data_IF_488972016586
#
_entry.id   IF_488972016586
#
_cell.length_a   1.000
_cell.length_b   1.000
_cell.length_c   1.000
_cell.angle_alpha   90.00
_cell.angle_beta   90.00
_cell.angle_gamma   90.00
#
_symmetry.space_group_name_H-M   'P 1'
#
loop_
_entity.id
_entity.type
_entity.pdbx_description
1 polymer ?
#
# COMPACT_ATOMS: atom_id res chain seq x y z
N UNK A 1 -18.20 21.59 108.14
CA UNK A 1 -18.27 21.09 107.19
C UNK A 1 -17.61 21.72 105.60
N UNK A 2 -16.34 21.78 105.70
CA UNK A 2 -15.30 21.73 104.59
C UNK A 2 -15.11 20.54 103.67
N UNK A 3 -14.87 19.83 104.02
CA UNK A 3 -14.02 18.51 102.81
C UNK A 3 -15.39 17.81 102.18
N UNK A 4 -16.79 17.98 102.80
CA UNK A 4 -17.51 17.26 101.27
C UNK A 4 -17.35 18.63 100.12
N UNK A 5 -17.02 19.49 100.10
CA UNK A 5 -17.15 20.87 99.15
C UNK A 5 -15.60 20.72 98.46
N UNK A 6 -14.96 20.60 98.92
CA UNK A 6 -13.29 20.31 98.32
C UNK A 6 -13.16 19.11 97.52
N UNK A 7 -14.12 18.08 97.98
CA UNK A 7 -14.73 17.01 97.05
C UNK A 7 -15.29 17.15 96.28
N UNK A 8 -16.38 17.53 95.85
CA UNK A 8 -17.55 18.37 95.01
C UNK A 8 -16.53 19.14 93.94
N UNK A 9 -15.83 19.64 94.71
CA UNK A 9 -15.11 21.08 93.60
C UNK A 9 -14.11 19.85 92.85
N UNK A 10 -13.37 19.21 93.23
CA UNK A 10 -12.97 18.18 92.95
C UNK A 10 -13.76 17.08 91.34
N UNK A 11 -14.61 16.72 92.17
CA UNK A 11 -15.15 16.26 91.31
C UNK A 11 -15.86 16.36 90.04
N UNK A 12 -15.97 17.62 89.99
CA UNK A 12 -16.51 18.47 88.98
C UNK A 12 -15.68 19.07 88.39
N UNK A 13 -14.73 19.82 88.94
CA UNK A 13 -13.45 19.71 88.12
C UNK A 13 -12.57 18.78 87.28
N UNK A 14 -12.65 17.26 87.69
CA UNK A 14 -12.34 16.06 87.26
C UNK A 14 -13.55 15.97 86.18
N UNK A 15 -14.58 15.70 85.88
CA UNK A 15 -15.95 15.59 85.13
C UNK A 15 -15.00 16.69 84.04
N UNK A 16 -15.35 18.25 84.51
CA UNK A 16 -15.31 19.13 83.08
C UNK A 16 -13.91 18.64 82.22
N UNK A 17 -12.47 18.43 83.22
CA UNK A 17 -11.48 18.16 82.14
C UNK A 17 -11.76 16.87 81.70
N UNK A 18 -12.09 15.59 81.73
CA UNK A 18 -12.68 14.95 80.93
C UNK A 18 -13.84 14.95 80.19
N UNK A 19 -14.54 15.78 79.79
CA UNK A 19 -15.37 16.46 79.08
C UNK A 19 -14.31 17.27 77.95
N UNK A 20 -13.17 17.92 78.03
CA UNK A 20 -12.52 18.57 77.46
C UNK A 20 -11.76 17.52 76.83
N UNK A 21 -11.11 16.44 77.25
CA UNK A 21 -9.92 15.81 76.56
C UNK A 21 -11.19 15.04 75.56
N UNK A 22 -12.57 13.99 75.71
CA UNK A 22 -13.38 13.63 75.32
C UNK A 22 -13.67 14.49 73.70
N UNK A 23 -14.05 16.08 74.16
CA UNK A 23 -13.84 16.46 72.93
C UNK A 23 -12.73 16.64 71.78
N UNK A 24 -11.34 16.72 72.65
CA UNK A 24 -10.36 16.67 71.46
C UNK A 24 -9.81 15.53 71.18
N UNK A 25 -9.89 14.20 71.84
CA UNK A 25 -10.08 12.60 71.06
C UNK A 25 -11.10 13.04 69.76
N UNK A 26 -12.38 14.00 69.86
CA UNK A 26 -13.79 13.49 68.94
C UNK A 26 -13.10 14.52 67.71
N UNK A 27 -12.27 15.90 67.95
CA UNK A 27 -11.66 17.14 66.89
C UNK A 27 -10.91 16.11 66.12
N UNK A 28 -9.93 15.42 66.87
CA UNK A 28 -8.81 14.72 66.29
C UNK A 28 -9.58 13.63 64.99
N UNK A 29 -10.67 13.13 65.49
CA UNK A 29 -11.10 11.67 64.79
C UNK A 29 -11.90 12.60 63.71
N UNK A 30 -12.55 13.39 64.02
CA UNK A 30 -13.20 14.48 63.03
C UNK A 30 -12.03 14.64 61.68
N UNK A 31 -11.05 14.99 62.38
CA UNK A 31 -10.19 15.87 61.23
C UNK A 31 -10.09 14.56 60.22
N UNK A 32 -9.26 13.89 61.02
CA UNK A 32 -8.62 12.34 60.00
C UNK A 32 -9.73 11.16 59.45
N UNK A 33 -10.91 10.78 59.54
CA UNK A 33 -12.05 10.11 59.28
C UNK A 33 -13.27 10.84 58.78
N UNK A 34 -13.37 12.01 58.97
CA UNK A 34 -14.28 12.79 58.16
C UNK A 34 -15.53 12.83 58.99
N UNK A 35 -16.61 13.38 58.49
CA UNK A 35 -17.94 14.20 59.03
C UNK A 35 -18.80 12.57 59.15
N UNK A 36 -18.86 11.60 58.60
CA UNK A 36 -20.00 10.52 58.99
C UNK A 36 -19.51 9.44 59.66
N UNK A 37 -18.50 9.62 60.31
CA UNK A 37 -18.04 8.44 61.12
C UNK A 37 -18.57 8.44 62.23
N UNK A 38 -18.97 6.83 62.11
CA UNK A 38 -19.67 6.16 63.67
C UNK A 38 -18.82 5.75 64.28
N UNK A 39 -19.10 6.19 65.63
CA UNK A 39 -17.75 6.15 66.43
C UNK A 39 -18.48 5.34 67.87
N UNK A 40 -18.23 3.97 67.52
CA UNK A 40 -18.64 2.94 68.83
C UNK A 40 -16.93 3.31 70.28
N UNK A 41 -17.55 4.20 70.75
CA UNK A 41 -16.73 4.16 72.40
C UNK A 41 -16.63 3.17 73.55
N UNK A 42 -15.45 2.81 73.61
CA UNK A 42 -14.85 1.66 74.45
C UNK A 42 -15.50 1.57 75.73
N UNK A 43 -15.84 2.95 76.28
CA UNK A 43 -16.05 2.66 77.76
C UNK A 43 -17.60 2.94 78.61
N UNK A 44 -18.29 4.06 77.34
CA UNK A 44 -19.69 4.43 77.55
C UNK A 44 -20.71 3.92 76.60
N UNK A 45 -20.01 3.42 75.20
CA UNK A 45 -21.07 3.14 74.02
C UNK A 45 -22.11 2.07 74.30
N UNK A 46 -22.21 1.23 75.54
CA UNK A 46 -23.52 0.04 75.47
C UNK A 46 -24.85 0.84 76.22
N UNK A 47 -24.35 2.04 77.09
CA UNK A 47 -25.39 2.54 77.60
C UNK A 47 -25.88 3.84 76.95
N UNK A 48 -24.97 4.41 76.52
CA UNK A 48 -25.07 5.78 75.41
C UNK A 48 -26.06 5.29 74.21
N UNK A 49 -25.67 4.19 73.67
CA UNK A 49 -26.00 3.85 72.22
C UNK A 49 -27.73 2.92 72.35
N UNK A 50 -27.76 2.69 73.49
CA UNK A 50 -29.34 2.62 73.66
C UNK A 50 -30.20 3.28 73.95
N UNK A 51 -29.70 4.29 74.36
CA UNK A 51 -30.73 5.79 74.38
C UNK A 51 -30.95 6.60 73.63
N UNK A 52 -29.56 6.84 72.72
CA UNK A 52 -29.49 8.06 71.77
C UNK A 52 -29.53 7.17 70.47
N UNK A 53 -29.20 6.09 70.14
CA UNK A 53 -28.61 5.54 68.56
C UNK A 53 -27.47 5.81 68.16
N UNK A 54 -27.13 5.63 67.08
CA UNK A 54 -25.91 5.55 66.23
C UNK A 54 -25.73 7.33 66.17
N UNK A 55 -24.28 7.61 67.09
CA UNK A 55 -24.59 8.95 67.15
C UNK A 55 -23.01 9.05 66.49
N UNK A 56 -22.89 10.47 65.32
CA UNK A 56 -22.06 10.61 64.25
C UNK A 56 -20.95 11.67 65.19
N UNK A 57 -20.07 11.31 64.97
CA UNK A 57 -18.76 12.07 65.41
C UNK A 57 -18.85 13.75 65.83
N UNK A 58 -19.72 14.34 64.50
CA UNK A 58 -20.10 15.66 64.96
C UNK A 58 -21.04 15.71 65.99
N UNK A 59 -22.39 14.86 66.21
CA UNK A 59 -23.28 15.31 67.44
C UNK A 59 -22.69 14.60 68.57
N UNK A 60 -21.48 14.17 68.57
CA UNK A 60 -21.07 13.87 69.89
C UNK A 60 -19.57 14.71 70.62
N UNK A 61 -19.45 15.53 69.44
CA UNK A 61 -18.37 16.66 69.76
C UNK A 61 -19.15 17.48 70.29
N UNK A 62 -20.45 18.07 69.80
CA UNK A 62 -21.25 19.01 70.15
C UNK A 62 -21.50 18.30 71.43
N UNK A 63 -22.15 17.34 72.10
CA UNK A 63 -22.57 16.73 73.63
C UNK A 63 -21.61 17.12 74.36
N UNK A 64 -20.27 16.80 73.87
CA UNK A 64 -18.71 16.96 74.78
C UNK A 64 -18.43 18.44 75.30
N UNK A 65 -18.95 18.90 74.33
CA UNK A 65 -18.81 20.93 74.34
C UNK A 65 -19.44 21.37 74.90
N UNK A 66 -20.91 21.16 75.00
CA UNK A 66 -21.67 21.47 75.63
C UNK A 66 -22.02 21.08 77.21
N UNK A 67 -21.27 19.61 77.52
CA UNK A 67 -21.17 19.30 79.08
C UNK A 67 -19.91 19.73 79.63
N UNK A 68 -18.95 20.30 79.01
CA UNK A 68 -17.56 21.07 79.33
C UNK A 68 -18.20 22.11 80.39
N UNK A 69 -19.18 23.07 78.64
CA UNK A 69 -19.84 24.48 79.90
C UNK A 69 -20.60 23.88 80.86
N UNK A 70 -21.36 23.11 81.11
CA UNK A 70 -22.01 23.03 81.84
C UNK A 70 -21.38 22.62 83.33
N UNK A 71 -20.49 21.96 83.31
CA UNK A 71 -19.67 21.11 84.37
C UNK A 71 -18.66 21.97 85.08
N UNK A 72 -18.27 23.73 83.87
CA UNK A 72 -17.41 24.41 84.27
C UNK A 72 -18.22 25.04 85.15
N UNK A 73 -19.51 25.66 84.50
CA UNK A 73 -20.50 26.81 85.34
C UNK A 73 -20.72 26.14 86.68
N UNK A 74 -20.89 25.14 87.02
CA UNK A 74 -21.13 24.25 88.05
C UNK A 74 -19.75 24.50 89.04
N UNK A 75 -18.84 23.72 88.33
CA UNK A 75 -17.45 23.82 89.31
C UNK A 75 -17.63 25.68 89.58
N UNK A 76 -17.88 26.68 88.64
CA UNK A 76 -17.33 27.90 89.00
C UNK A 76 -18.93 28.46 89.79
N UNK A 77 -20.10 28.01 90.09
CA UNK A 77 -21.18 28.23 91.27
C UNK A 77 -20.71 27.82 92.51
N UNK A 78 -19.80 26.29 92.73
CA UNK A 78 -20.06 25.89 93.79
C UNK A 78 -18.80 26.54 94.34
N UNK A 79 -17.56 26.65 93.48
CA UNK A 79 -16.21 27.61 93.89
C UNK A 79 -16.51 29.16 94.41
N UNK A 80 -17.52 29.90 93.87
CA UNK A 80 -17.73 31.17 94.08
C UNK A 80 -19.32 31.27 94.71
N UNK A 81 -20.01 30.21 95.32
CA UNK A 81 -20.96 30.47 95.74
C UNK A 81 -21.12 31.35 97.60
N UNK A 82 -19.88 31.54 97.93
CA UNK A 82 -19.94 31.96 99.40
C UNK A 82 -18.65 32.88 99.63
N UNK A 83 -17.91 33.11 99.15
CA UNK A 83 -17.52 34.93 99.29
C UNK A 83 -18.33 35.49 99.69
N UNK A 84 -17.91 35.82 101.01
CA UNK A 84 -18.86 37.11 101.30
C UNK A 84 -18.41 38.40 100.56
N UNK A 85 -19.69 39.01 100.18
CA UNK A 85 -19.08 40.59 99.20
C UNK A 85 -19.09 41.57 100.27
N UNK A 86 -17.30 41.75 99.91
CA UNK A 86 -16.67 42.76 100.49
C UNK A 86 -17.55 43.93 100.35
N UNK A 87 -17.82 44.94 101.63
CA UNK A 87 -18.38 45.84 101.75
C UNK A 87 -18.52 46.82 100.21
N UNK A 88 -16.75 47.32 99.93
CA UNK A 88 -16.69 48.11 98.86
C UNK A 88 -16.88 47.58 97.72
N UNK A 89 -17.25 46.13 97.35
CA UNK A 89 -18.06 45.72 96.05
C UNK A 89 -19.47 46.12 95.62
N UNK A 90 -20.32 46.23 97.34
CA UNK A 90 -21.83 46.65 97.48
C UNK A 90 -21.59 47.86 97.15
N UNK A 91 -20.65 49.05 97.37
CA UNK A 91 -20.50 50.66 97.00
C UNK A 91 -20.32 50.62 95.70
N UNK A 92 -19.85 49.83 94.62
CA UNK A 92 -19.40 49.84 93.15
C UNK A 92 -20.97 49.59 92.46
N UNK A 93 -21.04 48.48 93.35
CA UNK A 93 -22.51 48.06 92.44
C UNK A 93 -23.67 48.69 92.42
N UNK A 94 -23.61 49.66 93.07
CA UNK A 94 -24.68 50.47 93.53
C UNK A 94 -24.52 52.04 92.30
N UNK A 95 -23.02 52.27 92.56
CA UNK A 95 -22.80 53.30 91.66
C UNK A 95 -22.73 53.24 90.35
N UNK A 96 -21.96 51.25 89.60
CA UNK A 96 -22.53 51.08 88.59
C UNK A 96 -23.73 51.15 87.81
N UNK A 97 -25.10 50.83 89.10
CA UNK A 97 -26.09 50.34 88.80
C UNK A 97 -27.04 51.67 88.58
N UNK A 98 -26.11 52.87 88.89
CA UNK A 98 -26.68 54.25 88.64
C UNK A 98 -26.40 54.88 86.69
N UNK A 99 -24.73 54.23 86.70
CA UNK A 99 -24.43 54.45 85.57
C UNK A 99 -25.13 53.28 83.78
N UNK A 100 -25.43 52.26 84.71
CA UNK A 100 -25.65 51.45 84.00
C UNK A 100 -27.31 52.21 83.21
N UNK A 101 -27.98 52.63 84.11
CA UNK A 101 -29.49 53.03 84.23
C UNK A 101 -29.43 54.41 82.98
N UNK A 102 -28.37 55.18 83.23
CA UNK A 102 -27.68 56.19 82.02
C UNK A 102 -27.66 55.34 80.28
N UNK A 103 -26.65 54.52 80.98
CA UNK A 103 -26.52 53.98 79.28
C UNK A 103 -27.27 53.00 79.00
N UNK A 104 -27.85 52.70 79.07
CA UNK A 104 -29.54 51.68 78.77
C UNK A 104 -30.22 52.75 78.00
N UNK A 105 -30.69 53.69 79.09
CA UNK A 105 -31.30 55.11 77.88
C UNK A 105 -30.65 55.31 76.78
N UNK A 106 -29.22 55.51 76.75
CA UNK A 106 -28.41 55.82 75.21
C UNK A 106 -28.21 54.74 74.53
N UNK A 107 -28.49 53.28 74.73
CA UNK A 107 -28.36 51.99 74.07
C UNK A 107 -29.34 52.40 73.33
N UNK A 108 -30.96 51.85 74.10
CA UNK A 108 -32.04 52.54 73.65
C UNK A 108 -32.42 53.22 72.42
N UNK A 109 -32.04 54.66 72.61
CA UNK A 109 -31.77 55.64 71.67
C UNK A 109 -31.16 54.94 70.51
N UNK A 110 -29.96 54.92 70.40
CA UNK A 110 -28.96 54.44 69.14
C UNK A 110 -29.69 53.16 68.98
N UNK A 111 -30.29 52.40 69.50
CA UNK A 111 -31.03 50.78 68.82
C UNK A 111 -32.09 51.79 68.21
N UNK A 112 -32.27 52.43 68.52
CA UNK A 112 -34.05 52.86 67.45
C UNK A 112 -33.30 53.24 66.45
N UNK A 113 -32.57 54.05 66.52
CA UNK A 113 -31.82 55.42 65.55
C UNK A 113 -31.16 53.78 64.38
N UNK A 114 -30.22 53.32 64.90
CA UNK A 114 -30.15 52.30 64.42
C UNK A 114 -31.30 51.33 63.20
N UNK A 115 -32.38 51.08 64.18
CA UNK A 115 -33.12 50.19 63.75
C UNK A 115 -34.18 51.00 62.66
N UNK A 116 -33.95 52.28 62.63
CA UNK A 116 -34.40 53.27 61.11
C UNK A 116 -33.82 53.20 60.11
N UNK A 117 -32.26 53.55 60.27
CA UNK A 117 -31.31 53.40 59.55
C UNK A 117 -31.38 52.07 58.77
N UNK A 118 -31.28 50.64 59.41
CA UNK A 118 -31.74 49.47 59.13
C UNK A 118 -32.69 49.38 57.95
N UNK A 119 -34.04 49.83 58.30
CA UNK A 119 -35.06 49.96 57.57
C UNK A 119 -35.28 50.97 56.49
N UNK A 120 -34.60 52.36 56.73
CA UNK A 120 -34.50 53.15 55.01
C UNK A 120 -33.31 52.25 54.23
N UNK A 121 -32.31 51.69 54.85
CA UNK A 121 -31.26 51.33 53.82
C UNK A 121 -31.81 50.01 52.94
N UNK A 122 -32.99 49.31 53.73
CA UNK A 122 -33.62 47.92 53.39
C UNK A 122 -34.77 48.13 52.28
N UNK A 123 -35.36 49.60 52.24
CA UNK A 123 -36.11 50.42 51.74
C UNK A 123 -35.00 50.95 50.00
N UNK A 124 -33.94 51.16 50.52
CA UNK A 124 -33.57 51.37 49.42
C UNK A 124 -32.64 50.80 48.44
N UNK A 125 -32.11 49.46 48.65
CA UNK A 125 -31.57 48.49 48.56
C UNK A 125 -32.38 47.90 47.51
N UNK A 126 -34.07 47.46 48.16
CA UNK A 126 -34.85 47.06 47.49
C UNK A 126 -35.75 48.00 45.78
N UNK A 127 -35.41 48.77 46.33
CA UNK A 127 -35.32 49.81 45.07
C UNK A 127 -34.28 49.83 43.95
N UNK A 128 -33.01 49.96 44.24
CA UNK A 128 -32.13 49.18 43.36
C UNK A 128 -32.09 47.73 42.48
N UNK A 129 -32.14 47.10 43.98
CA UNK A 129 -32.96 45.77 43.12
C UNK A 129 -33.75 45.69 42.26
N UNK A 130 -34.92 46.13 42.35
CA UNK A 130 -36.13 46.52 41.13
C UNK A 130 -35.73 46.87 39.93
N UNK A 131 -34.45 47.81 40.23
CA UNK A 131 -34.03 48.89 38.68
C UNK A 131 -33.50 48.15 38.35
N UNK A 132 -32.57 47.13 38.73
CA UNK A 132 -31.37 46.81 37.99
C UNK A 132 -31.91 45.37 37.59
N UNK A 133 -33.14 44.78 38.09
CA UNK A 133 -34.29 44.00 37.42
C UNK A 133 -34.87 44.32 36.07
N UNK A 134 -35.54 45.22 36.36
CA UNK A 134 -36.20 46.34 35.02
C UNK A 134 -34.84 46.31 33.98
N UNK A 135 -33.75 46.44 34.37
CA UNK A 135 -32.98 46.67 32.77
C UNK A 135 -32.19 45.54 32.53
N UNK A 136 -31.98 44.32 33.53
CA UNK A 136 -31.99 43.18 32.91
C UNK A 136 -32.80 42.33 32.19
N UNK A 137 -33.88 42.68 32.59
CA UNK A 137 -35.19 42.24 31.41
C UNK A 137 -34.98 42.93 30.16
N UNK A 138 -34.84 44.01 29.92
CA UNK A 138 -35.04 45.46 29.19
C UNK A 138 -33.84 44.34 28.24
N UNK A 139 -32.36 44.76 29.21
CA UNK A 139 -31.47 44.37 28.02
C UNK A 139 -31.69 42.67 27.49
N UNK A 140 -32.16 41.79 27.95
CA UNK A 140 -32.35 41.02 27.60
C UNK A 140 -33.14 40.06 26.42
N UNK A 141 -34.36 41.02 26.98
CA UNK A 141 -35.28 41.05 25.46
C UNK A 141 -34.34 41.84 24.38
N UNK A 142 -33.84 42.86 24.38
CA UNK A 142 -32.96 43.71 23.39
C UNK A 142 -31.86 42.72 22.76
N UNK A 143 -31.12 42.15 23.43
CA UNK A 143 -30.53 41.15 22.81
C UNK A 143 -30.87 39.66 22.05
N UNK A 144 -32.17 39.16 22.90
CA UNK A 144 -32.60 37.95 22.07
C UNK A 144 -33.23 38.86 21.08
N UNK A 145 -33.93 39.91 20.58
CA UNK A 145 -34.04 40.40 18.79
C UNK A 145 -33.07 40.61 18.12
N UNK A 146 -31.77 41.44 19.20
CA UNK A 146 -30.88 41.47 18.09
C UNK A 146 -30.37 39.89 17.46
N UNK A 147 -30.42 38.62 17.97
CA UNK A 147 -29.96 37.75 17.95
C UNK A 147 -30.72 36.76 16.75
N UNK A 148 -32.02 37.08 16.89
CA UNK A 148 -32.96 36.77 15.83
C UNK A 148 -32.98 37.45 14.51
N UNK A 149 -32.52 38.75 14.87
CA UNK A 149 -32.46 39.62 13.28
C UNK A 149 -30.93 38.67 13.09
N UNK A 150 -29.86 38.15 13.53
CA UNK A 150 -29.18 37.80 13.11
C UNK A 150 -29.07 36.50 12.38
N UNK A 151 -29.87 35.83 13.32
CA UNK A 151 -30.35 34.26 12.69
C UNK A 151 -30.95 34.31 11.70
N UNK A 152 -32.02 35.27 11.69
CA UNK A 152 -32.19 35.67 10.10
C UNK A 152 -31.79 35.77 8.93
N UNK A 153 -30.53 36.88 8.88
CA UNK A 153 -29.58 37.43 7.93
C UNK A 153 -28.97 36.37 7.89
N UNK A 154 -28.20 35.59 8.88
CA UNK A 154 -27.16 34.56 8.66
C UNK A 154 -27.79 32.99 7.65
N UNK A 155 -29.16 32.91 7.69
CA UNK A 155 -29.89 32.06 7.18
C UNK A 155 -30.68 32.45 5.53
N UNK A 156 -30.56 33.84 5.25
CA UNK A 156 -30.78 34.72 4.40
C UNK A 156 -29.10 34.17 3.61
N UNK A 157 -28.17 34.75 3.85
CA UNK A 157 -26.82 34.47 3.47
C UNK A 157 -26.65 33.28 3.05
N UNK A 158 -26.97 32.13 3.76
CA UNK A 158 -26.73 30.57 3.71
C UNK A 158 -27.38 30.50 2.62
N UNK A 159 -28.38 30.37 2.33
CA UNK A 159 -29.48 30.00 0.94
C UNK A 159 -28.67 30.59 0.22
N UNK A 160 -28.59 31.94 0.18
CA UNK A 160 -28.04 32.47 -1.55
C UNK A 160 -26.53 31.83 -1.58
N UNK A 161 -25.81 31.85 -0.66
CA UNK A 161 -24.48 30.99 -0.85
C UNK A 161 -24.83 29.36 -1.30
N UNK A 162 -26.06 28.69 -0.71
CA UNK A 162 -26.06 27.40 -1.25
C UNK A 162 -26.76 27.52 -3.11
N UNK A 163 -27.86 28.54 -3.37
CA UNK A 163 -28.31 28.60 -4.68
C UNK A 163 -26.85 29.25 -5.84
N UNK A 164 -26.01 30.27 -5.19
CA UNK A 164 -25.23 30.37 -6.01
C UNK A 164 -24.36 29.06 -6.46
N UNK A 165 -23.83 28.43 -5.54
CA UNK A 165 -23.03 27.13 -5.44
C UNK A 165 -23.58 26.04 -6.57
N UNK A 166 -25.04 25.80 -6.32
CA UNK A 166 -25.90 24.67 -7.06
C UNK A 166 -26.03 25.26 -8.17
N UNK A 167 -26.02 26.75 -8.52
CA UNK A 167 -26.04 26.94 -10.07
C UNK A 167 -24.70 26.83 -11.01
N UNK A 168 -23.69 27.07 -9.83
CA UNK A 168 -22.18 27.23 -10.77
C UNK A 168 -21.93 25.45 -11.00
N UNK A 169 -22.05 24.88 -9.96
CA UNK A 169 -21.72 23.26 -9.99
C UNK A 169 -22.98 22.47 -11.34
N UNK A 170 -24.21 23.09 -11.50
CA UNK A 170 -25.01 22.95 -12.69
C UNK A 170 -24.33 23.30 -13.87
N UNK A 171 -23.74 24.29 -14.02
CA UNK A 171 -23.46 24.77 -15.05
C UNK A 171 -21.54 24.41 -15.38
N UNK A 172 -20.78 24.39 -14.67
CA UNK A 172 -20.01 23.09 -14.71
C UNK A 172 -19.56 21.72 -14.97
N UNK A 173 -21.10 20.88 -14.48
CA UNK A 173 -21.48 20.22 -14.80
C UNK A 173 -21.91 20.16 -16.15
N UNK A 174 -22.56 20.94 -16.94
CA UNK A 174 -23.07 20.74 -18.03
C UNK A 174 -22.20 21.02 -19.16
N UNK A 175 -20.93 21.80 -19.03
CA UNK A 175 -19.37 22.46 -20.10
C UNK A 175 -18.82 20.84 -19.72
N UNK A 176 -18.92 20.12 -18.65
CA UNK A 176 -17.73 18.57 -18.49
C UNK A 176 -18.80 17.63 -19.23
N UNK A 177 -20.30 17.91 -19.17
CA UNK A 177 -20.88 16.86 -19.92
C UNK A 177 -20.60 17.07 -21.83
N UNK A 178 -20.47 18.47 -21.99
CA UNK A 178 -20.13 18.73 -23.37
C UNK A 178 -19.13 18.52 -24.05
N UNK A 179 -18.00 18.80 -23.30
CA UNK A 179 -16.60 18.19 -23.29
C UNK A 179 -16.66 16.51 -23.69
N UNK A 180 -16.93 15.78 -22.53
CA UNK A 180 -17.07 14.35 -22.60
C UNK A 180 -17.59 14.03 -23.84
N UNK A 181 -18.82 14.23 -24.31
CA UNK A 181 -19.31 13.78 -25.27
C UNK A 181 -18.15 14.42 -26.88
N UNK A 182 -17.79 15.78 -26.81
CA UNK A 182 -16.72 15.68 -28.39
C UNK A 182 -15.51 14.92 -27.91
N UNK A 183 -15.02 14.68 -26.71
CA UNK A 183 -13.97 14.06 -26.90
C UNK A 183 -14.41 12.34 -27.05
N UNK A 184 -15.40 11.92 -26.86
CA UNK A 184 -16.59 10.72 -27.54
C UNK A 184 -16.33 10.30 -29.02
N UNK A 185 -16.73 11.03 -29.50
CA UNK A 185 -16.80 11.42 -31.17
C UNK A 185 -15.69 11.79 -31.64
N UNK A 186 -14.56 12.44 -30.84
CA UNK A 186 -13.03 12.46 -31.27
C UNK A 186 -12.44 10.88 -31.49
N UNK A 187 -12.72 10.52 -30.60
CA UNK A 187 -12.18 8.66 -30.15
C UNK A 187 -12.60 7.88 -31.12
N UNK A 188 -14.21 8.12 -31.36
CA UNK A 188 -14.86 7.37 -33.27
C UNK A 188 -14.15 7.39 -33.79
N UNK A 189 -13.70 8.76 -34.23
CA UNK A 189 -12.91 9.10 -35.79
C UNK A 189 -11.22 8.39 -35.57
N UNK A 190 -10.93 8.90 -34.25
CA UNK A 190 -9.64 7.56 -33.99
C UNK A 190 -9.79 6.46 -34.65
N UNK A 191 -10.56 5.91 -33.93
CA UNK A 191 -10.79 4.29 -34.04
C UNK A 191 -11.09 3.85 -35.56
N UNK A 192 -12.09 4.69 -36.38
CA UNK A 192 -12.26 4.55 -37.70
C UNK A 192 -10.77 4.45 -38.40
N UNK A 193 -9.93 5.76 -38.30
CA UNK A 193 -9.16 5.82 -39.18
C UNK A 193 -7.72 4.43 -38.62
N UNK A 194 -7.99 4.00 -37.77
CA UNK A 194 -6.91 3.15 -37.06
C UNK A 194 -7.49 1.55 -38.16
N UNK A 195 -9.12 1.52 -37.65
CA UNK A 195 -9.49 0.46 -38.85
C UNK A 195 -8.39 0.76 -40.15
N UNK A 196 -9.17 1.57 -40.45
CA UNK A 196 -8.58 2.11 -42.50
C UNK A 196 -7.44 1.55 -42.33
N UNK A 197 -6.52 2.14 -41.81
CA UNK A 197 -4.93 1.79 -41.55
C UNK A 197 -4.54 0.41 -41.58
N UNK A 198 -5.41 -0.33 -40.77
CA UNK A 198 -5.27 -1.69 -40.32
C UNK A 198 -5.15 -2.42 -41.63
N UNK A 199 -6.47 -2.12 -42.61
CA UNK A 199 -7.00 -2.30 -43.91
C UNK A 199 -6.48 -2.58 -44.88
N UNK A 200 -5.51 -0.84 -45.50
CA UNK A 200 -4.63 -1.05 -45.75
C UNK A 200 -3.28 -1.18 -46.06
N UNK A 201 -2.88 -1.23 -44.55
CA UNK A 201 -1.66 -2.29 -44.36
C UNK A 201 -1.54 -3.45 -44.86
N UNK A 202 -2.87 -4.20 -44.22
CA UNK A 202 -3.24 -5.73 -44.72
C UNK A 202 -2.92 -5.76 -46.71
N UNK A 203 -3.57 -4.93 -46.96
CA UNK A 203 -3.29 -4.74 -48.46
C UNK A 203 -1.44 -4.57 -48.84
N UNK A 204 -1.50 -3.70 -48.64
CA UNK A 204 0.35 -3.69 -48.77
C UNK A 204 0.56 -4.73 -48.46
N UNK A 205 0.73 -5.48 -47.74
CA UNK A 205 1.04 -6.69 -47.29
C UNK A 205 1.04 -7.73 -48.05
N UNK A 206 0.40 -7.80 -48.47
CA UNK A 206 -0.52 -8.88 -49.73
C UNK A 206 0.08 -8.48 -51.13
N UNK A 207 0.56 -7.48 -51.41
CA UNK A 207 1.24 -6.89 -52.46
C UNK A 207 2.87 -7.11 -52.28
N UNK A 208 3.00 -6.87 -51.23
CA UNK A 208 4.93 -7.20 -51.26
C UNK A 208 5.11 -8.83 -51.32
N UNK A 209 4.43 -9.54 -50.90
CA UNK A 209 4.26 -11.48 -51.06
C UNK A 209 4.25 -11.53 -52.38
N UNK A 210 3.12 -11.20 -53.27
CA UNK A 210 3.34 -10.92 -55.15
C UNK A 210 5.09 -10.94 -55.32
N UNK A 211 4.91 -9.36 -54.85
CA UNK A 211 6.44 -8.79 -55.15
C UNK A 211 7.44 -10.06 -54.97
N UNK A 212 8.00 -10.40 -54.21
CA UNK A 212 8.60 -11.75 -53.06
C UNK A 212 8.71 -12.86 -54.33
N UNK A 213 7.35 -13.28 -54.70
CA UNK A 213 6.87 -14.70 -55.38
C UNK A 213 7.73 -14.25 -56.34
N UNK A 214 7.45 -12.83 -57.19
CA UNK A 214 7.91 -12.80 -58.83
C UNK A 214 9.61 -12.46 -58.66
N UNK A 215 10.23 -12.06 -57.84
CA UNK A 215 11.52 -12.06 -57.40
C UNK A 215 11.77 -13.44 -57.33
N UNK A 216 11.58 -14.08 -56.44
CA UNK A 216 11.86 -15.71 -56.29
C UNK A 216 11.99 -16.30 -57.58
N UNK A 217 10.71 -16.30 -58.24
CA UNK A 217 10.41 -16.79 -59.45
C UNK A 217 12.11 -15.77 -60.56
N UNK A 218 12.40 -14.56 -60.75
CA UNK A 218 12.98 -14.29 -61.29
C UNK A 218 14.58 -14.49 -60.93
N UNK A 219 14.63 -14.67 -59.40
CA UNK A 219 16.22 -15.41 -59.41
C UNK A 219 16.42 -16.87 -59.63
N UNK A 220 15.65 -17.19 -59.31
CA UNK A 220 15.49 -19.37 -60.35
C UNK A 220 15.74 -19.26 -61.67
N UNK A 221 15.50 -18.07 -62.50
CA UNK A 221 15.88 -18.18 -64.19
C UNK A 221 16.73 -17.55 -64.30
N UNK A 222 17.84 -16.87 -63.32
CA UNK A 222 18.53 -15.91 -63.47
C UNK A 222 20.09 -16.65 -62.94
N UNK A 223 19.97 -17.27 -61.89
CA UNK A 223 21.15 -17.64 -61.04
C UNK A 223 21.64 -19.06 -61.85
N UNK A 224 23.04 -18.87 -62.22
CA UNK A 224 23.89 -20.00 -62.87
C UNK A 224 23.74 -21.50 -62.22
N UNK A 225 23.84 -22.33 -62.48
CA UNK A 225 23.58 -23.59 -61.60
C UNK A 225 25.12 -23.84 -60.89
N UNK A 226 25.25 -23.36 -59.35
CA UNK A 226 25.98 -23.74 -59.17
C UNK A 226 26.82 -25.45 -58.99
N UNK A 227 27.86 -25.53 -59.13
CA UNK A 227 28.39 -27.00 -59.36
C UNK A 227 28.09 -27.88 -57.74
N UNK A 228 27.12 -29.26 -57.95
CA UNK A 228 27.18 -29.58 -56.48
C UNK A 228 28.28 -30.02 -55.91
N UNK A 229 29.38 -30.04 -56.79
CA UNK A 229 30.80 -30.58 -55.57
C UNK A 229 31.46 -29.53 -55.88
N UNK A 230 32.63 -29.15 -55.07
CA UNK A 230 33.60 -28.06 -55.09
C UNK A 230 35.09 -28.88 -54.89
N UNK A 231 35.88 -28.29 -55.50
CA UNK A 231 37.52 -28.48 -55.43
C UNK A 231 37.33 -28.88 -53.97
N UNK A 232 37.17 -27.67 -53.10
CA UNK A 232 37.37 -27.96 -51.63
C UNK A 232 36.58 -29.03 -50.41
N UNK A 233 35.86 -29.55 -51.13
CA UNK A 233 34.83 -30.14 -50.46
C UNK A 233 35.95 -31.61 -50.71
N UNK A 234 35.58 -32.61 -49.18
CA UNK A 234 36.03 -33.95 -48.86
C UNK A 234 35.52 -34.71 -49.92
N UNK A 235 37.17 -35.72 -50.00
CA UNK A 235 36.92 -36.30 -51.00
C UNK A 235 35.50 -37.93 -50.45
N UNK A 236 35.21 -37.66 -49.63
CA UNK A 236 34.12 -38.93 -48.65
C UNK A 236 32.98 -38.48 -49.51
N UNK A 237 32.75 -37.26 -49.61
CA UNK A 237 31.19 -36.79 -50.19
C UNK A 237 31.16 -37.49 -51.87
N UNK A 238 32.34 -38.05 -52.55
CA UNK A 238 31.73 -38.38 -53.80
C UNK A 238 31.93 -40.16 -52.97
N UNK A 239 30.48 -40.65 -53.85
CA UNK A 239 30.02 -41.96 -54.06
C UNK A 239 30.91 -42.71 -54.16
N UNK A 240 31.16 -44.20 -53.08
CA UNK A 240 32.36 -45.02 -53.86
C UNK A 240 33.74 -44.63 -52.66
N UNK A 241 33.83 -43.28 -52.22
CA UNK A 241 34.81 -43.12 -51.01
C UNK A 241 34.22 -42.92 -49.55
N UNK A 242 34.07 -44.43 -48.72
CA UNK A 242 34.05 -44.63 -47.50
C UNK A 242 35.02 -43.85 -46.48
N UNK A 243 34.70 -43.67 -45.49
CA UNK A 243 35.96 -43.12 -44.31
C UNK A 243 37.05 -43.89 -44.28
N UNK A 244 37.02 -45.10 -44.71
CA UNK A 244 38.24 -45.91 -44.84
C UNK A 244 39.30 -45.62 -46.11
N UNK A 245 38.33 -45.72 -46.85
CA UNK A 245 39.31 -44.49 -48.03
C UNK A 245 39.85 -43.83 -48.28
N UNK A 246 38.65 -42.88 -47.61
CA UNK A 246 39.22 -41.10 -47.13
C UNK A 246 40.35 -40.98 -46.07
N UNK A 247 40.49 -42.05 -45.31
CA UNK A 247 41.52 -42.06 -44.46
C UNK A 247 43.29 -42.39 -45.49
N UNK A 248 42.82 -43.05 -45.81
CA UNK A 248 44.02 -43.71 -47.09
C UNK A 248 44.32 -42.44 -48.16
N UNK A 249 43.73 -41.93 -48.39
CA UNK A 249 43.33 -40.33 -49.38
C UNK A 249 44.14 -39.81 -48.56
N UNK A 250 43.94 -39.40 -47.23
CA UNK A 250 44.67 -38.53 -46.12
C UNK A 250 45.83 -38.91 -45.61
N UNK A 251 46.27 -40.43 -45.79
CA UNK A 251 47.56 -40.59 -45.24
C UNK A 251 48.57 -40.52 -46.45
N UNK A 252 48.12 -40.00 -48.04
CA UNK A 252 48.61 -39.74 -49.21
C UNK A 252 48.70 -38.37 -49.04
N UNK A 253 48.20 -37.16 -48.52
CA UNK A 253 47.97 -36.09 -48.74
C UNK A 253 47.20 -35.28 -49.92
N UNK A 254 46.16 -36.40 -49.53
CA UNK A 254 45.09 -35.63 -50.76
C UNK A 254 43.51 -35.52 -49.43
N UNK A 255 43.52 -34.78 -49.45
CA UNK A 255 42.35 -33.95 -48.68
C UNK A 255 41.58 -33.28 -49.13
N UNK A 256 41.63 -33.04 -50.17
CA UNK A 256 40.17 -32.05 -50.62
C UNK A 256 39.83 -33.04 -52.50
N UNK A 257 38.95 -32.94 -52.91
CA UNK A 257 38.54 -33.26 -54.42
C UNK A 257 39.31 -32.32 -55.43
N UNK A 258 39.66 -31.58 -55.32
CA UNK A 258 40.46 -31.09 -56.57
C UNK A 258 41.66 -31.62 -55.90
N UNK A 259 42.57 -31.74 -54.95
CA UNK A 259 43.97 -32.61 -55.02
C UNK A 259 43.70 -34.41 -55.39
N UNK A 260 42.44 -34.88 -55.23
CA UNK A 260 41.95 -36.25 -55.89
C UNK A 260 42.15 -36.52 -57.05
N UNK A 261 41.43 -35.30 -57.66
CA UNK A 261 41.62 -35.11 -59.28
C UNK A 261 42.39 -35.02 -59.75
N UNK A 262 43.58 -34.36 -59.32
CA UNK A 262 44.84 -33.88 -59.86
C UNK A 262 46.34 -35.41 -59.85
N UNK A 263 45.93 -35.83 -58.41
CA UNK A 263 47.16 -37.57 -58.44
C UNK A 263 46.54 -38.60 -59.60
N UNK A 264 47.85 -39.31 -59.92
CA UNK A 264 47.90 -40.10 -61.09
C UNK A 264 46.94 -41.31 -60.64
N UNK A 265 45.88 -42.01 -61.23
CA UNK A 265 45.20 -42.97 -60.56
C UNK A 265 46.04 -43.75 -60.08
N UNK A 266 47.53 -44.44 -61.28
CA UNK A 266 47.93 -45.52 -60.98
C UNK A 266 48.53 -45.40 -59.64
N UNK A 267 49.34 -44.28 -59.14
CA UNK A 267 49.32 -44.16 -57.62
C UNK A 267 48.65 -44.22 -56.19
N UNK A 268 47.18 -43.37 -57.30
CA UNK A 268 45.76 -44.19 -56.07
C UNK A 268 45.84 -45.49 -55.64
N UNK A 269 45.73 -46.11 -57.20
CA UNK A 269 45.64 -47.29 -57.01
C UNK A 269 46.87 -48.20 -56.75
N UNK A 270 47.86 -48.08 -56.81
CA UNK A 270 49.45 -48.40 -55.12
C UNK A 270 49.03 -48.36 -53.68
N UNK A 271 48.71 -47.13 -53.46
CA UNK A 271 48.80 -46.71 -52.22
C UNK A 271 47.60 -47.15 -51.02
N UNK A 272 46.20 -47.18 -51.79
CA UNK A 272 44.78 -47.56 -51.18
C UNK A 272 44.50 -48.88 -51.61
N UNK A 273 43.31 -49.26 -50.91
CA UNK A 273 42.65 -50.38 -51.23
C UNK A 273 42.15 -50.48 -52.47
N UNK A 274 41.78 -49.17 -53.31
CA UNK A 274 40.89 -49.58 -54.59
C UNK A 274 42.11 -49.79 -55.74
N UNK A 275 41.69 -50.04 -56.99
CA UNK A 275 42.29 -50.46 -58.22
C UNK A 275 42.48 -49.26 -59.09
N UNK A 276 43.67 -49.27 -59.84
CA UNK A 276 43.96 -48.13 -61.05
C UNK A 276 42.41 -48.32 -61.29
N UNK A 277 41.21 -48.63 -61.78
CA UNK A 277 40.31 -48.85 -62.46
C UNK A 277 39.50 -47.99 -62.03
N UNK A 278 39.45 -48.30 -60.92
CA UNK A 278 38.36 -47.98 -59.64
C UNK A 278 38.56 -46.06 -59.38
N UNK A 279 39.77 -46.05 -59.30
CA UNK A 279 40.70 -44.48 -58.79
C UNK A 279 40.13 -44.13 -59.90
N UNK A 280 40.12 -44.22 -60.93
CA UNK A 280 40.34 -43.94 -62.54
C UNK A 280 38.70 -43.49 -63.05
N UNK A 281 37.89 -44.22 -62.23
CA UNK A 281 36.27 -44.11 -62.42
C UNK A 281 35.71 -43.04 -60.87
N UNK A 282 36.08 -43.19 -59.57
CA UNK A 282 36.19 -42.12 -59.10
C UNK A 282 36.51 -40.75 -59.17
N UNK A 283 37.80 -40.36 -59.77
CA UNK A 283 38.16 -39.03 -60.67
C UNK A 283 37.32 -38.76 -61.40
N UNK A 284 36.88 -39.90 -62.27
CA UNK A 284 35.79 -39.50 -63.26
C UNK A 284 34.24 -38.94 -62.53
N UNK A 285 34.22 -39.88 -61.67
CA UNK A 285 32.86 -39.31 -61.09
C UNK A 285 32.83 -37.59 -60.63
N UNK A 286 33.76 -37.74 -59.54
CA UNK A 286 34.29 -36.53 -59.43
C UNK A 286 34.34 -35.29 -60.47
N UNK A 287 35.17 -35.22 -61.51
CA UNK A 287 35.06 -34.67 -62.28
C UNK A 287 34.00 -34.17 -62.99
N UNK A 288 32.93 -34.74 -63.24
CA UNK A 288 31.96 -34.56 -63.94
C UNK A 288 30.76 -34.00 -62.80
N UNK A 289 30.88 -33.98 -61.70
CA UNK A 289 30.14 -34.17 -60.31
C UNK A 289 30.67 -31.95 -60.20
N UNK A 290 31.81 -31.88 -60.62
CA UNK A 290 31.97 -30.43 -60.64
C UNK A 290 31.07 -29.58 -62.15
N UNK A 291 30.90 -30.59 -62.49
CA UNK A 291 29.83 -29.51 -63.97
C UNK A 291 28.31 -29.38 -62.95
N UNK A 292 28.24 -28.00 -63.07
CA UNK A 292 26.66 -27.38 -62.97
C UNK A 292 25.71 -28.18 -63.44
N UNK A 293 24.54 -28.71 -62.56
CA UNK A 293 23.74 -29.49 -62.45
C UNK A 293 23.69 -30.56 -63.28
N UNK A 294 25.19 -31.53 -62.91
CA UNK A 294 25.53 -32.93 -62.71
C UNK A 294 24.94 -33.32 -61.34
N UNK A 295 24.34 -34.18 -61.35
CA UNK A 295 24.05 -35.01 -59.91
C UNK A 295 24.75 -36.37 -59.47
N UNK A 296 25.33 -37.28 -58.88
CA UNK A 296 25.77 -38.46 -58.36
C UNK A 296 25.26 -38.94 -59.93
N UNK A 297 24.46 -39.29 -59.79
CA UNK A 297 23.84 -40.43 -60.69
C UNK A 297 24.01 -40.38 -61.86
N UNK A 298 23.92 -38.53 -62.19
CA UNK A 298 24.20 -38.67 -63.87
C UNK A 298 25.66 -38.63 -63.99
N UNK A 299 26.65 -38.29 -62.89
CA UNK A 299 28.15 -38.42 -62.82
C UNK A 299 28.49 -40.01 -63.17
N UNK A 300 27.60 -40.95 -62.37
CA UNK A 300 27.99 -42.69 -62.46
C UNK A 300 27.26 -42.94 -64.27
N UNK A 301 25.79 -42.61 -64.70
CA UNK A 301 25.85 -43.06 -66.23
C UNK A 301 26.46 -41.99 -66.91
N UNK A 302 27.02 -40.85 -66.91
CA UNK A 302 28.10 -40.39 -67.39
C UNK A 302 29.33 -41.57 -67.88
N UNK A 303 29.51 -41.66 -66.76
CA UNK A 303 30.85 -42.36 -66.45
C UNK A 303 30.75 -43.83 -67.77
N UNK A 304 29.09 -44.54 -67.21
CA UNK A 304 29.36 -46.09 -67.80
C UNK A 304 28.75 -45.38 -68.98
N UNK A 305 28.41 -44.14 -69.57
CA UNK A 305 28.47 -44.12 -70.99
C UNK A 305 29.71 -44.10 -72.04
N UNK A 306 30.94 -43.98 -70.95
CA UNK A 306 32.19 -43.92 -71.25
C UNK A 306 33.23 -42.63 -71.30
N UNK A 307 32.15 -41.47 -70.64
CA UNK A 307 32.69 -40.37 -70.66
C UNK A 307 33.41 -40.05 -69.05
N UNK A 308 35.02 -39.56 -69.09
CA UNK A 308 35.53 -39.98 -68.31
C UNK A 308 36.20 -38.38 -67.51
N UNK A 309 35.34 -37.76 -68.47
CA UNK A 309 36.11 -36.18 -68.87
C UNK A 309 35.18 -35.18 -68.55
N UNK A 310 35.28 -33.35 -68.70
CA UNK A 310 34.51 -32.53 -68.97
C UNK A 310 34.91 -32.88 -70.23
N UNK A 311 36.06 -32.86 -70.69
CA UNK A 311 36.59 -32.44 -72.05
C UNK A 311 35.87 -33.66 -73.14
N UNK A 312 35.96 -34.68 -72.48
CA UNK A 312 35.23 -36.07 -73.66
C UNK A 312 33.68 -35.31 -73.16
N UNK A 313 33.15 -35.09 -72.63
CA UNK A 313 31.73 -34.44 -72.68
C UNK A 313 31.45 -33.71 -73.19
N UNK A 314 32.37 -32.41 -73.23
CA UNK A 314 32.91 -31.18 -74.27
C UNK A 314 32.41 -31.58 -75.85
N UNK A 315 33.21 -32.96 -76.51
CA UNK A 315 33.54 -33.12 -77.60
C UNK A 315 32.55 -34.35 -77.54
N UNK A 316 30.75 -34.50 -77.34
CA UNK A 316 30.28 -35.57 -77.46
C UNK A 316 29.01 -34.57 -78.64
N UNK A 317 28.21 -35.74 -79.04
CA UNK A 317 27.51 -35.05 -80.01
C UNK A 317 26.01 -35.56 -78.71
N UNK A 318 24.84 -34.49 -78.75
CA UNK A 318 23.45 -34.20 -77.77
C UNK A 318 23.11 -35.93 -78.50
N UNK A 319 22.99 -35.96 -79.36
CA UNK A 319 22.05 -37.13 -79.91
C UNK A 319 22.38 -38.62 -79.65
N UNK A 320 23.84 -38.56 -79.81
CA UNK A 320 23.97 -39.91 -79.79
C UNK A 320 24.61 -40.21 -78.00
N UNK A 321 24.59 -39.23 -76.90
CA UNK A 321 24.73 -38.97 -75.69
C UNK A 321 23.55 -39.34 -75.23
N UNK A 322 22.72 -38.74 -75.79
CA UNK A 322 21.16 -39.33 -75.02
C UNK A 322 20.70 -40.15 -75.51
N UNK A 323 20.82 -40.68 -76.38
CA UNK A 323 20.94 -42.50 -76.70
C UNK A 323 21.38 -43.67 -75.64
N UNK A 324 22.67 -43.34 -75.57
CA UNK A 324 23.67 -43.87 -74.76
C UNK A 324 23.08 -43.70 -72.31
N UNK A 325 22.93 -42.69 -72.55
CA UNK A 325 22.20 -42.37 -71.31
C UNK A 325 20.91 -43.22 -70.95
N UNK A 326 19.90 -43.15 -71.77
CA UNK A 326 18.95 -43.44 -71.78
C UNK A 326 18.56 -45.16 -71.65
N UNK A 327 19.90 -45.52 -72.64
CA UNK A 327 20.00 -47.02 -72.64
C UNK A 327 20.50 -47.57 -71.22
N UNK A 328 21.46 -46.80 -70.52
CA UNK A 328 21.84 -47.04 -69.04
C UNK A 328 20.74 -46.54 -68.04
N UNK A 329 20.14 -45.40 -68.28
CA UNK A 329 18.87 -45.18 -67.18
C UNK A 329 18.36 -46.24 -67.29
N UNK A 330 18.08 -46.94 -68.43
CA UNK A 330 16.74 -48.18 -68.54
C UNK A 330 17.19 -48.65 -67.41
N UNK A 331 18.35 -49.66 -67.34
CA UNK A 331 19.05 -50.47 -66.74
C UNK A 331 19.44 -50.17 -65.34
N UNK A 332 19.90 -48.91 -64.92
CA UNK A 332 19.82 -48.23 -63.87
C UNK A 332 18.17 -48.33 -62.73
N UNK A 333 17.29 -48.27 -63.44
CA UNK A 333 15.56 -47.89 -63.12
C UNK A 333 15.15 -49.74 -62.69
N UNK A 334 15.53 -50.25 -63.74
CA UNK A 334 15.18 -51.72 -63.39
C UNK A 334 16.10 -52.50 -62.72
N UNK A 335 17.12 -52.12 -62.08
CA UNK A 335 18.00 -52.36 -60.96
C UNK A 335 17.75 -51.56 -59.82
N UNK A 336 16.64 -50.71 -59.92
CA UNK A 336 16.57 -49.21 -58.35
C UNK A 336 16.97 -48.92 -57.86
N UNK A 337 18.10 -48.67 -58.72
CA UNK A 337 19.74 -47.22 -58.49
C UNK A 337 19.26 -46.38 -58.59
N UNK A 338 18.26 -45.63 -59.25
CA UNK A 338 17.39 -44.72 -59.54
C UNK A 338 16.05 -44.30 -60.09
N UNK A 339 15.22 -43.36 -59.82
CA UNK A 339 14.05 -43.39 -60.30
C UNK A 339 13.77 -42.90 -61.38
N UNK A 340 12.24 -43.21 -61.81
CA UNK A 340 12.23 -42.77 -63.43
C UNK A 340 12.01 -41.87 -63.79
N UNK A 341 11.79 -40.47 -62.79
CA UNK A 341 11.64 -39.10 -62.15
C UNK A 341 13.55 -38.18 -62.25
N UNK A 342 14.58 -39.27 -61.95
CA UNK A 342 15.96 -39.16 -61.83
C UNK A 342 16.63 -39.29 -63.33
N UNK A 343 16.06 -39.61 -63.88
CA UNK A 343 16.27 -39.91 -65.40
C UNK A 343 16.47 -38.49 -65.98
N UNK A 344 18.14 -38.19 -66.78
CA UNK A 344 18.48 -36.98 -67.54
C UNK A 344 17.44 -37.02 -68.69
N UNK A 345 17.08 -35.41 -68.60
CA UNK A 345 16.27 -34.54 -69.55
C UNK A 345 17.16 -34.43 -71.10
N UNK A 346 16.87 -34.60 -72.02
CA UNK A 346 17.85 -33.84 -72.97
C UNK A 346 18.46 -32.55 -73.22
N UNK A 347 17.52 -31.87 -72.17
CA UNK A 347 17.85 -30.53 -72.28
C UNK A 347 18.93 -30.04 -71.12
N UNK A 348 18.46 -31.11 -70.18
CA UNK A 348 20.17 -31.40 -69.48
C UNK A 348 21.14 -31.61 -69.67
N UNK A 349 20.99 -32.60 -70.81
CA UNK A 349 22.62 -33.26 -71.22
C UNK A 349 23.14 -32.26 -71.93
N UNK A 350 21.71 -31.90 -72.50
CA UNK A 350 22.64 -30.40 -73.44
C UNK A 350 23.22 -29.18 -72.99
N UNK A 351 23.01 -28.99 -71.60
CA UNK A 351 23.27 -27.88 -70.66
C UNK A 351 24.90 -28.17 -69.93
N UNK A 352 24.92 -29.70 -70.13
CA UNK A 352 25.92 -29.98 -69.66
C UNK A 352 27.06 -29.99 -70.49
N UNK A 353 26.68 -30.96 -71.59
CA UNK A 353 27.52 -30.34 -72.89
C UNK A 353 28.24 -29.00 -73.34
N UNK A 354 27.17 -27.57 -72.78
CA UNK A 354 27.77 -26.58 -73.23
C UNK A 354 28.24 -26.07 -71.82
N UNK A 355 27.97 -26.92 -70.60
CA UNK A 355 28.79 -26.25 -69.85
C UNK A 355 30.20 -26.82 -69.98
N UNK A 356 30.46 -27.94 -69.95
CA UNK A 356 31.61 -28.58 -70.41
C UNK A 356 32.38 -28.15 -71.34
N UNK A 357 32.08 -27.17 -72.25
CA UNK A 357 32.67 -26.26 -73.15
C UNK A 357 32.94 -25.13 -73.42
N UNK A 358 32.34 -24.48 -72.19
CA UNK A 358 32.53 -23.06 -71.58
C UNK A 358 34.08 -23.28 -70.38
#
# INVERSE_FOLDING_TARGET
MPVKRGVAVWISGFLTFLAVLSSFGMAIYWIREGRDFILRPYLVGDIIGNLVGDLSVENYLWISLIATFVFLGLTCIIAYRKLPPDPEIVKMFVKVGGNLAALRKTQEATSTELGENIENNRKTSRELFKKVDTNLEGAKKETLAVMEKQGKTIQKARREMVSTVETKVGETRGEMLGALKKQETTILGVRRLNEQGAASLKEQMAELEDVKIRLERIEEKIMSPQPRLNSQDNPEVIKGIGPRLGEELRAMGITNVGELITVDPAIIGEKTRVSQDMAERLQATAQLRMIPSVDENDAEMLVDAGITSRKKLADQDLVQLSRRISEIAKTYIEEGKVSKEENPTIEEISSWIRIAKS
#
